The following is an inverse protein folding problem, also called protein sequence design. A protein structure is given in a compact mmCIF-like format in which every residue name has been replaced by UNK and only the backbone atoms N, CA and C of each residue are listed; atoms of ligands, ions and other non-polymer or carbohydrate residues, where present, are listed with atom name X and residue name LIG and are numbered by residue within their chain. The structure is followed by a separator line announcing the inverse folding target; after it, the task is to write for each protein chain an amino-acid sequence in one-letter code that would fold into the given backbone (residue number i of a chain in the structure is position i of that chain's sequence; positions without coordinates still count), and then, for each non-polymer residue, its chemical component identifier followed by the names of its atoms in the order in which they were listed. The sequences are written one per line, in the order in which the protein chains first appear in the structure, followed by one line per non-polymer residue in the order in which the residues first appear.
data_IF_077826841337
#
_entry.id   IF_077826841337
#
_cell.length_a   1.000
_cell.length_b   1.000
_cell.length_c   1.000
_cell.angle_alpha   90.00
_cell.angle_beta   90.00
_cell.angle_gamma   90.00
#
_symmetry.space_group_name_H-M   'P 1'
#
loop_
_entity.id
_entity.type
_entity.pdbx_description
1 polymer ?
#
# COMPACT_ATOMS: atom_id res chain seq x y z
N UNK A 1 -10.94 -14.43 -3.88
CA UNK A 1 -8.90 -14.04 -2.96
C UNK A 1 -8.72 -13.04 -3.75
N UNK A 2 -8.13 -11.74 -3.78
CA UNK A 2 -7.68 -10.00 -3.84
C UNK A 2 -6.68 -10.94 -5.52
N UNK A 3 -6.63 -10.30 -5.94
CA UNK A 3 -5.13 -10.16 -7.26
C UNK A 3 -4.01 -9.46 -6.24
N UNK A 4 -3.11 -10.33 -6.36
CA UNK A 4 -1.72 -9.48 -5.79
C UNK A 4 -1.70 -7.54 -6.57
N UNK A 5 -2.35 -7.09 -7.47
CA UNK A 5 -2.55 -5.95 -7.83
C UNK A 5 -3.14 -5.07 -7.19
N UNK A 6 -4.52 -5.66 -6.56
CA UNK A 6 -5.65 -5.16 -5.57
C UNK A 6 -4.48 -5.14 -4.48
N UNK A 7 -4.60 -6.20 -3.84
CA UNK A 7 -3.49 -6.29 -3.21
C UNK A 7 -2.83 -5.00 -2.41
N UNK A 8 -1.57 -4.99 -3.30
CA UNK A 8 -0.61 -3.55 -3.87
C UNK A 8 -1.73 -2.33 -3.33
N UNK A 9 -2.63 -2.04 -4.75
CA UNK A 9 -3.27 -0.92 -4.53
C UNK A 9 -3.97 -0.61 -3.31
N UNK A 10 -4.61 -1.46 -2.25
CA UNK A 10 -4.78 -1.54 -0.89
C UNK A 10 -3.82 -0.79 -0.30
N UNK A 11 -2.78 -1.52 -0.08
CA UNK A 11 -1.34 -1.67 0.78
C UNK A 11 -1.28 0.23 -0.07
N UNK A 12 -0.92 0.62 -1.06
CA UNK A 12 -1.04 1.94 -1.45
C UNK A 12 -1.97 3.19 -0.90
N UNK A 13 -3.31 2.77 -0.87
CA UNK A 13 -4.23 3.47 -0.58
C UNK A 13 -4.33 3.68 0.88
N UNK A 14 -3.59 2.75 2.20
CA UNK A 14 -4.00 2.85 3.08
C UNK A 14 -2.58 3.32 3.69
N UNK A 15 -2.08 3.43 2.71
CA UNK A 15 -0.72 3.91 2.99
C UNK A 15 -0.63 5.35 2.98
N UNK A 16 -1.46 5.94 1.93
CA UNK A 16 -1.97 7.29 1.80
C UNK A 16 -2.85 7.67 2.98
N UNK A 17 -4.58 6.95 3.28
CA UNK A 17 -4.66 7.71 3.72
C UNK A 17 -4.17 7.55 5.31
N UNK A 18 -3.16 7.01 6.20
CA UNK A 18 -2.51 7.22 6.90
C UNK A 18 -1.23 8.26 7.09
N UNK A 19 -0.29 8.30 6.40
CA UNK A 19 0.96 8.79 6.07
C UNK A 19 0.22 10.75 5.55
N UNK A 20 -0.70 10.40 4.67
CA UNK A 20 -1.07 12.15 3.94
C UNK A 20 -2.45 12.61 4.38
N UNK A 21 -3.13 11.63 4.90
CA UNK A 21 -4.40 12.47 5.40
C UNK A 21 -5.18 12.75 6.67
N UNK A 22 -3.68 11.70 7.59
CA UNK A 22 -4.17 11.74 9.04
C UNK A 22 -5.18 10.80 9.01
N UNK A 23 -6.36 10.07 8.39
CA UNK A 23 -7.45 9.27 8.11
C UNK A 23 -7.54 8.21 8.16
N UNK A 24 -6.72 7.22 9.13
CA UNK A 24 -6.46 5.64 8.85
C UNK A 24 -8.13 4.87 8.72
N UNK A 25 -8.11 4.30 8.10
CA UNK A 25 -9.84 3.58 7.71
C UNK A 25 -9.71 1.98 8.19
N UNK A 26 -8.67 1.84 8.59
CA UNK A 26 -8.34 -0.30 9.31
C UNK A 26 -7.31 0.05 9.92
N UNK A 27 -7.25 -0.46 11.25
CA UNK A 27 -6.04 -0.76 12.06
C UNK A 27 -4.90 -1.44 11.70
N UNK A 28 -3.93 -0.66 12.38
CA UNK A 28 -2.11 -0.97 12.47
C UNK A 28 -2.28 -2.27 12.52
N UNK A 29 -2.92 -2.93 13.22
CA UNK A 29 -2.31 -4.55 13.05
C UNK A 29 -3.14 -5.59 11.57
N UNK A 30 -4.20 -4.50 11.01
CA UNK A 30 -4.57 -5.10 9.97
C UNK A 30 -3.75 -4.59 8.56
N UNK A 31 -3.18 -3.49 9.18
CA UNK A 31 -2.37 -2.59 7.76
C UNK A 31 -0.88 -3.81 7.63
N UNK A 32 -0.49 -4.07 9.11
CA UNK A 32 0.66 -4.98 9.40
C UNK A 32 0.52 -6.30 8.55
N UNK A 33 -0.87 -7.01 8.96
CA UNK A 33 -1.17 -7.90 7.84
C UNK A 33 -1.38 -8.19 6.51
N UNK A 34 -1.50 -6.76 6.22
CA UNK A 34 -1.50 -6.45 4.51
C UNK A 34 -0.54 -6.64 4.06
N UNK A 35 0.84 -5.93 4.43
CA UNK A 35 1.95 -5.98 4.40
C UNK A 35 2.99 -7.32 4.25
N UNK A 36 2.02 -7.67 5.21
CA UNK A 36 2.70 -9.93 5.44
C UNK A 36 2.33 -10.27 4.01
N UNK A 37 0.79 -9.91 3.91
CA UNK A 37 0.22 -10.98 2.55
C UNK A 37 0.80 -10.45 1.25
N UNK A 38 1.07 -8.95 1.28
CA UNK A 38 1.56 -8.37 -0.28
C UNK A 38 3.14 -8.93 -0.22
N UNK A 39 3.90 -9.36 0.78
CA UNK A 39 5.21 -9.63 0.92
C UNK A 39 5.23 -10.80 0.42
N UNK A 40 4.33 -12.20 0.78
CA UNK A 40 4.02 -13.45 0.06
C UNK A 40 3.75 -13.48 -1.32
N UNK A 41 3.16 -12.38 -1.60
CA UNK A 41 2.95 -11.83 -3.65
C UNK A 41 3.73 -11.07 -3.89
N UNK A 42 4.82 -10.36 -3.50
CA UNK A 42 5.34 -9.19 -4.19
C UNK A 42 5.76 -9.25 -5.39
N UNK A 43 6.48 -10.61 -5.07
CA UNK A 43 7.10 -10.93 -6.89
C UNK A 43 5.72 -11.04 -8.24
N UNK A 44 4.78 -11.36 -7.48
CA UNK A 44 3.56 -11.90 -8.73
C UNK A 44 2.66 -10.29 -9.10
N UNK A 45 3.26 -9.21 -8.36
CA UNK A 45 3.29 -7.58 -8.70
C UNK A 45 3.45 -7.52 -9.81
N UNK A 46 2.42 -7.19 -10.80
CA UNK A 46 2.45 -6.32 -11.91
C UNK A 46 2.52 -5.27 -12.16
N UNK A 47 1.73 -4.46 -11.10
CA UNK A 47 1.43 -2.72 -11.40
C UNK A 47 2.38 -2.25 -11.46
N UNK A 48 2.46 -0.78 -12.71
CA UNK A 48 3.02 -0.26 -12.94
C UNK A 48 3.45 0.69 -11.87
N UNK A 49 3.09 0.90 -11.09
CA UNK A 49 3.35 1.37 -9.88
C UNK A 49 4.42 0.79 -8.52
N UNK A 50 4.52 -0.25 -8.64
CA UNK A 50 5.33 -1.58 -7.60
C UNK A 50 6.74 -0.78 -7.27
N UNK A 51 7.22 -0.23 -8.40
CA UNK A 51 8.62 0.63 -7.39
C UNK A 51 8.45 1.72 -6.70
N UNK A 52 7.20 1.82 -5.97
CA UNK A 52 6.82 2.97 -5.03
C UNK A 52 7.50 2.11 -3.47
N UNK A 53 7.04 0.60 -3.57
CA UNK A 53 7.53 -0.35 -2.65
C UNK A 53 8.85 -1.45 -2.56
N UNK A 54 9.41 -1.63 -1.82
CA UNK A 54 10.10 -3.02 -1.63
C UNK A 54 9.70 -3.98 -0.52
N UNK A 55 10.28 -5.09 -0.63
CA UNK A 55 10.56 -6.08 0.21
C UNK A 55 10.64 -5.86 1.61
N UNK A 56 11.90 -5.30 1.17
CA UNK A 56 12.24 -4.11 3.00
C UNK A 56 10.79 -3.48 3.73
N UNK A 57 10.26 -2.48 2.85
CA UNK A 57 9.24 -1.80 3.32
C UNK A 57 8.18 -2.52 3.93
N UNK A 58 8.03 -3.72 3.13
CA UNK A 58 6.61 -4.60 3.49
C UNK A 58 7.27 -5.53 4.72
N UNK A 59 8.33 -5.86 5.28
CA UNK A 59 8.83 -6.88 6.08
C UNK A 59 9.16 -5.18 7.43
N UNK A 60 9.52 -4.07 7.00
CA UNK A 60 9.05 -3.30 8.13
C UNK A 60 7.54 -2.86 8.38
N UNK A 61 6.51 -3.51 7.82
CA UNK A 61 5.53 -2.71 7.88
C UNK A 61 4.64 -1.23 7.45
N UNK A 62 5.64 -0.98 6.53
CA UNK A 62 5.87 0.68 6.46
C UNK A 62 5.20 1.18 4.92
N UNK A 63 4.75 1.83 4.70
CA UNK A 63 4.08 2.60 3.41
C UNK A 63 4.42 4.01 3.07
N UNK A 64 5.75 4.25 4.47
CA UNK A 64 6.00 5.53 4.48
C UNK A 64 7.24 6.18 3.68
N UNK A 65 8.09 5.17 3.00
CA UNK A 65 8.80 5.88 2.23
C UNK A 65 8.15 6.23 0.86
N UNK A 66 6.38 5.88 0.23
CA UNK A 66 5.64 6.58 -0.25
C UNK A 66 5.87 7.68 -0.41
N UNK A 67 5.84 8.24 0.80
CA UNK A 67 5.80 9.83 1.49
C UNK A 67 6.06 10.90 0.15
N UNK A 68 5.43 12.03 -0.30
CA UNK A 68 5.81 12.61 -1.20
C UNK A 68 5.92 12.41 -2.59
N UNK A 69 5.43 10.82 -2.73
CA UNK A 69 5.51 9.80 -4.62
C UNK A 69 4.60 9.40 -4.80
N UNK A 70 2.70 10.13 -3.89
CA UNK A 70 1.82 8.77 -4.43
C UNK A 70 1.30 9.64 -5.51
N UNK A 71 1.13 8.45 -6.29
CA UNK A 71 0.77 8.51 -7.70
C UNK A 71 -0.78 9.11 -8.17
N UNK A 72 -1.47 9.47 -8.78
CA UNK A 72 -2.94 10.58 -9.03
C UNK A 72 -4.37 9.31 -9.42
N UNK A 73 -3.24 8.00 -9.46
CA UNK A 73 -4.72 7.74 -9.19
C UNK A 73 -5.40 6.91 -7.62
N UNK A 74 -4.50 7.17 -6.68
CA UNK A 74 -4.83 7.34 -5.13
C UNK A 74 -5.54 8.18 -4.95
N UNK A 75 -5.36 9.67 -5.14
CA UNK A 75 -5.52 10.77 -5.12
C UNK A 75 -6.96 10.60 -5.19
N UNK A 76 -7.25 10.08 -6.37
CA UNK A 76 -9.13 10.34 -7.47
C UNK A 76 -9.51 9.12 -7.00
N UNK A 77 -8.81 7.85 -6.07
CA UNK A 77 -9.57 6.79 -5.13
C UNK A 77 -10.25 7.57 -3.71
N UNK A 78 -9.39 7.93 -3.19
CA UNK A 78 -9.94 8.19 -2.04
C UNK A 78 -10.82 9.59 -1.89
N UNK A 79 -10.91 10.15 -2.57
CA UNK A 79 -11.37 12.04 -3.26
C UNK A 79 -13.05 11.14 -3.58
N UNK A 80 -13.24 9.85 -3.80
CA UNK A 80 -14.63 9.17 -4.19
C UNK A 80 -15.58 8.91 -3.14
#
# INVERSE_FOLDING_TARGET
MRSPNELFESYVEHSYRYYQLDEPVIPDSHFDLMCVDLLKVFGEVTHPDKRLTSEDALQAGTGFQMMFKWPQWVKDRVAE
#
